data_IF_046869806546
#
_entry.id   IF_046869806546
#
_cell.length_a   1.000
_cell.length_b   1.000
_cell.length_c   1.000
_cell.angle_alpha   90.00
_cell.angle_beta   90.00
_cell.angle_gamma   90.00
#
_symmetry.space_group_name_H-M   'P 1'
#
loop_
_entity.id
_entity.type
_entity.pdbx_description
1 polymer ?
#
# COMPACT_ATOMS: atom_id res chain seq x y z
N UNK A 1 -14.81 4.55 19.40
CA UNK A 1 -14.77 5.80 20.35
C UNK A 1 -14.30 7.06 19.38
N UNK A 2 -12.93 7.84 19.86
CA UNK A 2 -11.53 8.41 19.09
C UNK A 2 -11.74 8.16 17.59
N UNK A 3 -11.44 6.79 17.27
CA UNK A 3 -10.87 6.67 15.65
C UNK A 3 -12.35 6.87 14.84
N UNK A 4 -13.49 6.38 14.85
CA UNK A 4 -14.82 6.47 14.27
C UNK A 4 -15.03 7.94 13.65
N UNK A 5 -14.97 8.84 14.87
CA UNK A 5 -15.05 10.60 14.10
C UNK A 5 -13.76 11.04 12.86
N UNK A 6 -12.52 10.43 13.14
CA UNK A 6 -11.89 10.85 11.87
C UNK A 6 -12.28 9.86 10.47
N UNK A 7 -12.76 8.78 10.46
CA UNK A 7 -13.19 7.76 9.63
C UNK A 7 -14.72 8.40 9.14
N UNK A 8 -15.01 9.02 9.97
CA UNK A 8 -17.13 9.47 9.11
C UNK A 8 -16.29 11.00 8.80
N UNK A 9 -14.90 11.39 8.87
CA UNK A 9 -14.96 12.95 8.00
C UNK A 9 -13.75 12.96 7.09
N UNK A 10 -13.76 11.69 6.19
CA UNK A 10 -12.88 12.48 4.77
C UNK A 10 -11.28 12.65 5.14
N UNK A 11 -10.82 12.29 6.86
CA UNK A 11 -9.95 12.28 7.23
C UNK A 11 -8.80 11.42 7.34
N UNK A 12 -8.02 11.78 6.32
CA UNK A 12 -6.49 10.89 6.03
C UNK A 12 -5.82 10.42 7.22
N UNK A 13 -5.99 9.48 8.05
CA UNK A 13 -5.30 9.03 8.87
C UNK A 13 -3.87 9.39 9.46
N UNK A 14 -3.42 9.92 10.15
CA UNK A 14 -1.98 9.82 10.39
C UNK A 14 -1.41 8.88 10.79
N UNK A 15 0.18 8.60 10.34
CA UNK A 15 0.54 7.60 10.82
C UNK A 15 0.53 6.63 11.57
N UNK A 16 0.73 7.69 12.64
CA UNK A 16 0.87 6.54 14.12
C UNK A 16 -0.74 6.03 14.65
N UNK A 17 -1.28 6.73 13.90
CA UNK A 17 -3.07 6.54 14.37
C UNK A 17 -2.72 5.14 13.52
N UNK A 18 -2.66 5.23 11.95
CA UNK A 18 -2.68 4.15 10.94
C UNK A 18 -2.24 2.91 11.46
N UNK A 19 -0.98 2.98 12.42
CA UNK A 19 -0.12 2.13 13.20
C UNK A 19 -0.90 1.34 13.78
N UNK A 20 -1.72 1.57 14.84
CA UNK A 20 -2.29 1.03 15.57
C UNK A 20 -3.90 0.24 15.01
N UNK A 21 -3.61 0.21 14.35
CA UNK A 21 -4.83 -0.87 13.50
C UNK A 21 -3.97 -2.25 12.74
N UNK A 22 -5.25 -2.81 12.33
CA UNK A 22 -4.74 -3.54 11.45
C UNK A 22 -4.28 -3.50 9.83
N UNK A 23 -2.98 -3.40 9.79
CA UNK A 23 -2.70 -2.57 8.25
C UNK A 23 -2.51 -3.46 7.28
N UNK A 24 -3.38 -4.24 6.22
CA UNK A 24 -3.49 -4.84 5.34
C UNK A 24 -1.86 -5.24 4.21
N UNK A 25 -1.44 -3.88 4.00
CA UNK A 25 -0.29 -3.72 3.42
C UNK A 25 1.03 -4.52 3.70
N UNK A 26 0.98 -4.64 5.17
CA UNK A 26 2.48 -5.22 5.99
C UNK A 26 2.48 -6.75 5.58
N UNK A 27 1.23 -7.05 5.18
CA UNK A 27 0.47 -8.78 4.98
C UNK A 27 0.45 -8.71 3.06
N UNK A 28 -0.55 -8.11 2.88
CA UNK A 28 -0.93 -8.52 1.63
C UNK A 28 -0.20 -7.74 0.61
N UNK A 29 0.63 -6.74 0.83
CA UNK A 29 1.03 -5.59 -0.11
C UNK A 29 2.32 -6.33 -1.31
N UNK A 30 2.28 -8.27 -0.26
CA UNK A 30 3.65 -8.10 -1.59
C UNK A 30 5.08 -8.40 -0.83
N UNK A 31 5.25 -6.36 -1.31
CA UNK A 31 6.69 -5.51 -1.18
C UNK A 31 6.27 -4.61 -0.76
N UNK A 32 7.03 -4.01 0.24
CA UNK A 32 6.58 -2.38 0.86
C UNK A 32 7.96 -2.24 1.11
N UNK A 33 8.38 -0.57 0.59
CA UNK A 33 9.42 -0.05 0.99
C UNK A 33 9.10 1.07 -0.21
N UNK A 34 10.57 2.02 -0.24
CA UNK A 34 10.47 3.09 -1.45
C UNK A 34 10.07 3.05 -2.69
N UNK A 35 9.63 3.88 -3.55
CA UNK A 35 9.05 3.43 -5.11
C UNK A 35 10.28 2.60 -6.06
N UNK A 36 11.64 3.32 -6.08
CA UNK A 36 12.64 2.79 -6.33
C UNK A 36 12.83 1.28 -5.81
N UNK A 37 12.67 1.06 -5.04
CA UNK A 37 12.91 -0.60 -4.42
C UNK A 37 11.78 -1.30 -4.80
N UNK A 38 10.35 -1.03 -4.78
CA UNK A 38 9.25 -1.88 -5.56
C UNK A 38 9.44 -1.91 -6.91
N UNK A 39 10.10 -0.76 -7.65
CA UNK A 39 9.92 -1.05 -8.72
C UNK A 39 11.41 -2.21 -9.80
N UNK A 40 12.16 -1.99 -8.41
CA UNK A 40 13.02 -2.92 -9.07
C UNK A 40 12.82 -4.22 -8.49
N UNK A 41 12.11 -4.53 -7.91
CA UNK A 41 11.35 -5.85 -7.40
C UNK A 41 10.30 -6.24 -8.58
N UNK A 42 9.58 -5.53 -9.18
CA UNK A 42 8.79 -5.73 -9.51
C UNK A 42 9.33 -6.04 -11.43
N UNK A 43 10.62 -4.99 -12.17
CA UNK A 43 11.12 -5.43 -13.21
C UNK A 43 11.85 -7.37 -13.20
N UNK A 44 12.45 -7.09 -11.82
CA UNK A 44 12.97 -8.81 -11.68
C UNK A 44 11.77 -9.61 -11.87
N UNK A 45 10.73 -9.39 -11.16
CA UNK A 45 9.60 -10.25 -11.59
C UNK A 45 8.97 -10.98 -12.77
N UNK A 46 8.60 -9.20 -13.27
CA UNK A 46 7.94 -9.74 -15.06
C UNK A 46 9.17 -10.39 -15.74
N UNK A 47 10.27 -9.61 -15.32
CA UNK A 47 11.80 -10.67 -16.60
C UNK A 47 11.42 -12.34 -16.32
N UNK A 48 11.52 -12.40 -14.98
CA UNK A 48 11.69 -13.96 -14.63
C UNK A 48 10.36 -14.72 -14.35
N UNK A 49 8.75 -14.07 -14.38
CA UNK A 49 7.88 -14.86 -14.30
C UNK A 49 6.65 -14.43 -14.92
N UNK A 50 7.14 -13.11 -15.61
CA UNK A 50 6.35 -12.75 -16.31
C UNK A 50 4.73 -12.48 -15.66
N UNK A 51 4.58 -11.96 -14.25
CA UNK A 51 3.66 -12.15 -13.26
C UNK A 51 2.35 -11.20 -13.60
N UNK A 52 3.17 -10.05 -13.83
CA UNK A 52 1.94 -8.62 -14.38
C UNK A 52 1.74 -8.37 -15.94
N UNK A 53 0.32 -7.97 -16.12
CA UNK A 53 -0.06 -8.06 -17.23
C UNK A 53 0.25 -6.67 -17.83
N UNK A 54 0.93 -7.22 -19.43
CA UNK A 54 1.71 -5.66 -20.04
C UNK A 54 1.25 -4.70 -20.40
N UNK A 55 0.19 -4.34 -19.72
CA UNK A 55 -0.18 -3.00 -19.68
C UNK A 55 0.14 -2.48 -18.39
N UNK A 56 1.09 -3.26 -17.39
CA UNK A 56 1.61 -2.29 -16.73
C UNK A 56 3.04 -2.23 -16.64
N UNK A 57 3.50 -0.79 -16.51
CA UNK A 57 5.08 -0.49 -17.12
C UNK A 57 5.23 -0.23 -15.45
N UNK A 58 4.83 -0.07 -14.47
CA UNK A 58 5.38 0.21 -13.06
C UNK A 58 4.83 -0.89 -11.89
N UNK A 59 5.89 -0.73 -10.55
CA UNK A 59 5.06 -2.01 -9.80
C UNK A 59 4.70 -0.70 -8.30
N UNK A 60 5.53 0.26 -8.43
CA UNK A 60 4.89 0.95 -6.79
C UNK A 60 3.38 1.77 -7.02
N UNK A 61 3.27 0.73 -6.04
CA UNK A 61 1.58 1.48 -5.62
C UNK A 61 1.54 2.50 -4.40
N UNK A 62 0.52 3.35 -4.68
CA UNK A 62 -0.28 4.53 -3.60
C UNK A 62 -0.21 3.14 -2.39
N UNK A 63 -0.66 3.87 -1.17
CA UNK A 63 -0.79 3.00 -0.29
C UNK A 63 -2.26 4.12 0.21
N UNK A 64 -3.25 3.38 0.41
CA UNK A 64 -5.05 4.41 1.06
C UNK A 64 -5.18 4.12 1.89
N UNK A 65 -5.98 5.25 2.69
CA UNK A 65 -6.14 5.17 4.50
C UNK A 65 -5.57 5.68 5.19
N UNK A 66 -4.28 6.73 4.93
CA UNK A 66 -3.55 7.06 5.41
C UNK A 66 -2.47 7.78 5.12
N UNK A 67 -1.71 8.61 6.08
CA UNK A 67 -0.44 9.29 5.01
C UNK A 67 0.54 8.72 5.40
N UNK A 68 0.60 7.69 4.30
CA UNK A 68 1.93 6.76 4.24
C UNK A 68 3.55 7.49 3.49
N UNK A 69 3.00 8.84 3.10
CA UNK A 69 4.32 9.49 2.70
C UNK A 69 5.08 9.11 1.35
N UNK A 70 6.35 8.40 1.53
CA UNK A 70 6.89 7.97 0.29
C UNK A 70 7.16 6.37 0.52
N UNK A 71 6.60 5.84 1.29
CA UNK A 71 5.96 4.36 1.47
C UNK A 71 4.81 3.87 -0.20
N UNK A 72 6.01 2.56 -0.44
CA UNK A 72 4.67 1.98 -1.94
C UNK A 72 4.62 0.58 -1.65
N UNK A 73 3.52 0.28 -2.17
CA UNK A 73 3.22 -1.46 -1.97
C UNK A 73 3.51 -2.19 -3.19
N UNK A 74 3.81 -2.95 -3.66
CA UNK A 74 3.79 -3.77 -4.83
C UNK A 74 2.23 -4.01 -5.29
N UNK A 75 1.62 -5.08 -4.80
CA UNK A 75 -0.20 -5.16 -5.09
C UNK A 75 -0.93 -3.71 -4.59
N UNK A 76 -1.60 -3.81 -5.77
CA UNK A 76 -2.67 -2.58 -5.35
C UNK A 76 -3.93 -2.85 -4.64
N UNK A 77 -3.77 -2.76 -3.81
CA UNK A 77 -4.85 -3.25 -2.58
C UNK A 77 -6.11 -1.92 -2.12
N UNK A 78 -7.30 -2.36 -2.48
CA UNK A 78 -8.05 -0.98 -3.06
C UNK A 78 -9.08 -0.86 -1.66
N UNK A 79 -9.75 -2.43 -0.78
CA UNK A 79 -10.42 -2.09 0.07
C UNK A 79 -10.14 -2.89 1.02
N UNK A 80 -10.64 -2.43 2.30
CA UNK A 80 -10.04 -2.95 3.60
C UNK A 80 -8.81 -2.80 4.11
N UNK A 81 -8.18 -1.97 3.34
CA UNK A 81 -6.88 -1.81 3.68
C UNK A 81 -6.64 -1.38 4.65
N UNK A 82 -7.40 -0.62 6.14
CA UNK A 82 -6.50 -0.90 7.24
C UNK A 82 -8.16 -1.23 7.86
N UNK A 83 -7.77 -1.92 9.24
CA UNK A 83 -9.04 -2.74 9.84
C UNK A 83 -9.61 -1.51 11.11
N UNK A 84 -10.63 -1.21 10.99
CA UNK A 84 -11.31 -0.73 12.06
C UNK A 84 -11.35 -1.73 12.88
#
# INVERSE_FOLDING_TARGET
>A
AEVEAVVEREGTLTLPQALRHRVRYFCDGAVLGSAAFVNAVFEREQTLRRRFGGKRTTGARRMRGADWGELRVLRDLQKDVIGT
#
